data_IF_415355466397
#
_entry.id   IF_415355466397
#
_cell.length_a   1.000
_cell.length_b   1.000
_cell.length_c   1.000
_cell.angle_alpha   90.00
_cell.angle_beta   90.00
_cell.angle_gamma   90.00
#
_symmetry.space_group_name_H-M   'P 1'
#
loop_
_entity.id
_entity.type
_entity.pdbx_description
1 polymer ?
#
# COMPACT_ATOMS: atom_id res chain seq x y z
N UNK A 1 -1.64 -12.54 -8.65
CA UNK A 1 -3.12 -13.17 -7.70
C UNK A 1 -3.45 -12.20 -6.51
N UNK A 2 -5.06 -12.14 -7.41
CA UNK A 2 -5.64 -11.18 -6.76
C UNK A 2 -6.87 -11.90 -5.69
N UNK A 3 -6.73 -11.84 -4.69
CA UNK A 3 -6.88 -12.18 -3.63
C UNK A 3 -8.64 -11.12 -3.51
N UNK A 4 -9.78 -11.57 -4.00
CA UNK A 4 -10.56 -10.99 -3.82
C UNK A 4 -11.36 -11.40 -2.64
N UNK A 5 -11.28 -10.92 -1.09
CA UNK A 5 -12.20 -10.88 -0.27
C UNK A 5 -13.69 -10.64 0.04
N UNK A 6 -14.22 -11.42 0.53
CA UNK A 6 -16.00 -11.57 0.35
C UNK A 6 -16.31 -10.22 1.21
N UNK A 7 -17.56 -9.65 1.28
CA UNK A 7 -17.73 -8.41 2.24
C UNK A 7 -17.97 -8.98 3.58
N UNK A 8 -18.62 -10.25 3.44
CA UNK A 8 -18.90 -10.50 5.19
C UNK A 8 -18.36 -11.96 5.58
N UNK A 9 -16.94 -12.31 4.96
CA UNK A 9 -16.13 -13.42 5.38
C UNK A 9 -14.55 -12.92 5.45
N UNK A 10 -13.98 -13.04 6.73
CA UNK A 10 -12.86 -13.14 7.02
C UNK A 10 -11.76 -13.55 5.83
N UNK A 11 -10.85 -12.47 4.95
CA UNK A 11 -9.69 -13.47 4.38
C UNK A 11 -9.13 -14.55 4.96
N UNK A 12 -9.19 -15.27 4.80
CA UNK A 12 -8.14 -16.50 5.10
C UNK A 12 -6.92 -15.71 5.38
N UNK A 13 -6.81 -16.31 6.59
CA UNK A 13 -5.22 -15.59 7.38
C UNK A 13 -3.65 -16.60 6.54
N UNK A 14 -2.95 -16.35 7.00
CA UNK A 14 -1.76 -16.83 6.39
C UNK A 14 -1.18 -16.98 4.84
N UNK A 15 -1.37 -16.24 3.91
CA UNK A 15 -1.22 -16.34 2.90
C UNK A 15 0.11 -15.80 2.23
N UNK A 16 0.60 -16.15 1.20
CA UNK A 16 1.83 -16.05 0.86
C UNK A 16 1.33 -15.73 -0.84
N UNK A 17 1.90 -14.65 -1.07
CA UNK A 17 1.89 -13.77 -2.44
C UNK A 17 3.24 -13.23 -2.62
N UNK A 18 3.60 -14.17 -3.67
CA UNK A 18 5.13 -14.35 -4.37
C UNK A 18 5.09 -13.94 -5.70
N UNK A 19 6.35 -13.20 -6.29
CA UNK A 19 6.78 -13.14 -7.55
C UNK A 19 5.63 -12.83 -8.40
N UNK A 20 5.25 -11.12 -8.13
CA UNK A 20 4.38 -10.74 -8.63
C UNK A 20 5.07 -9.80 -10.07
N UNK A 21 4.80 -11.24 -11.10
CA UNK A 21 5.40 -10.15 -12.19
C UNK A 21 4.49 -9.46 -12.86
N UNK A 22 4.98 -8.57 -13.84
CA UNK A 22 3.70 -7.97 -14.73
C UNK A 22 3.67 -8.88 -15.69
N UNK A 23 2.34 -9.07 -16.22
CA UNK A 23 1.75 -9.63 -17.90
C UNK A 23 2.75 -8.72 -18.55
N UNK A 24 4.08 -9.23 -19.49
CA UNK A 24 3.84 -9.01 -20.82
C UNK A 24 5.44 -8.26 -20.61
N UNK A 25 5.74 -7.42 -19.68
CA UNK A 25 6.88 -6.73 -19.75
C UNK A 25 7.37 -6.46 -18.36
N UNK A 26 8.61 -6.56 -17.52
CA UNK A 26 9.30 -5.64 -16.79
C UNK A 26 9.31 -4.15 -16.56
N UNK A 27 9.12 -3.77 -17.65
CA UNK A 27 9.05 -2.19 -18.06
C UNK A 27 7.87 -1.47 -17.84
N UNK A 28 6.91 -2.21 -17.88
CA UNK A 28 5.41 -1.07 -17.96
C UNK A 28 5.85 -0.90 -17.06
N UNK A 29 5.89 -1.21 -15.51
CA UNK A 29 5.62 -0.89 -13.80
C UNK A 29 6.63 0.42 -13.85
N UNK A 30 7.65 0.50 -14.85
CA UNK A 30 8.01 2.10 -13.83
C UNK A 30 7.49 3.27 -14.17
N UNK A 31 6.44 4.05 -13.35
CA UNK A 31 6.33 5.35 -13.62
C UNK A 31 6.49 6.08 -15.22
N UNK A 32 7.62 5.80 -15.67
CA UNK A 32 8.44 6.47 -16.60
C UNK A 32 8.11 5.99 -17.92
N UNK A 33 7.93 4.44 -17.87
CA UNK A 33 8.01 4.00 -19.25
C UNK A 33 6.16 3.35 -19.21
N UNK A 34 5.25 3.84 -18.43
CA UNK A 34 3.40 3.54 -18.77
C UNK A 34 3.24 4.09 -20.27
N UNK A 35 3.28 2.94 -20.96
CA UNK A 35 2.41 3.51 -21.86
C UNK A 35 1.21 2.60 -22.46
N UNK A 36 1.08 1.71 -21.66
CA UNK A 36 -0.24 1.21 -22.08
C UNK A 36 -0.53 0.23 -23.21
N UNK A 37 0.76 0.09 -23.97
CA UNK A 37 1.17 -0.39 -25.28
C UNK A 37 0.90 -2.05 -25.16
N UNK A 38 1.84 -2.51 -23.98
CA UNK A 38 2.06 -3.66 -23.99
C UNK A 38 1.56 -4.46 -22.98
N UNK A 39 0.27 -4.28 -22.73
CA UNK A 39 -0.55 -4.96 -21.33
C UNK A 39 -1.67 -5.12 -22.11
N UNK A 40 -2.41 -6.57 -21.24
CA UNK A 40 -3.48 -6.76 -21.81
C UNK A 40 -5.09 -5.70 -21.37
N UNK A 41 -4.19 -4.96 -20.27
CA UNK A 41 -5.29 -4.21 -19.46
C UNK A 41 -4.54 -2.77 -19.04
N UNK A 42 -5.18 -2.02 -18.98
CA UNK A 42 -4.45 -1.17 -18.81
C UNK A 42 -3.87 -0.59 -16.82
N UNK A 43 -4.90 -1.69 -16.06
CA UNK A 43 -4.33 -1.83 -14.66
C UNK A 43 -3.27 -2.69 -14.87
N UNK A 44 -2.95 -3.60 -15.63
CA UNK A 44 -1.92 -4.52 -15.77
C UNK A 44 -0.78 -3.95 -15.56
N UNK A 45 -0.58 -2.33 -15.35
CA UNK A 45 0.83 -2.10 -15.29
C UNK A 45 1.26 -1.45 -13.94
N UNK A 46 0.33 -1.86 -13.13
CA UNK A 46 0.55 -1.84 -11.34
C UNK A 46 0.53 -3.08 -10.87
N UNK A 47 1.13 -3.20 -10.56
CA UNK A 47 1.60 -5.12 -10.11
C UNK A 47 1.43 -4.64 -8.08
N UNK A 48 0.69 -5.57 -7.73
CA UNK A 48 1.04 -5.82 -6.78
C UNK A 48 0.46 -6.70 -6.16
N UNK A 49 0.96 -7.53 -5.18
CA UNK A 49 1.32 -8.67 -4.30
C UNK A 49 -0.08 -9.02 -3.80
N UNK A 50 -0.57 -7.78 -2.95
CA UNK A 50 -2.17 -7.42 -2.51
C UNK A 50 -2.44 -6.09 -3.28
N UNK A 51 -3.63 -6.57 -3.67
CA UNK A 51 -4.83 -5.21 -4.27
C UNK A 51 -5.96 -5.15 -3.40
N UNK A 52 -6.02 -4.28 -2.59
CA UNK A 52 -6.74 -3.73 -1.92
C UNK A 52 -7.23 -2.40 -2.27
N UNK A 53 -8.83 -2.91 -2.74
CA UNK A 53 -9.97 -1.70 -3.06
C UNK A 53 -10.67 -1.02 -1.55
N UNK A 54 -10.97 -2.29 -0.99
CA UNK A 54 -12.15 -2.02 0.18
C UNK A 54 -11.09 -2.18 1.53
N UNK A 55 -10.91 -1.15 2.35
CA UNK A 55 -10.32 -1.51 3.44
C UNK A 55 -11.63 -2.40 4.74
N UNK A 56 -12.57 -2.56 4.49
CA UNK A 56 -13.23 -3.43 5.31
C UNK A 56 -13.10 -5.01 5.17
N UNK A 57 -12.03 -5.30 5.23
CA UNK A 57 -11.50 -6.47 5.21
C UNK A 57 -10.50 -7.39 6.28
N UNK A 58 -9.72 -8.21 6.65
CA UNK A 58 -9.46 -8.79 7.10
C UNK A 58 -7.76 -9.46 6.95
N UNK A 59 -6.81 -8.70 6.45
CA UNK A 59 -5.49 -9.02 6.25
C UNK A 59 -4.57 -9.43 7.30
N UNK A 60 -4.24 -10.55 8.04
CA UNK A 60 -3.87 -10.85 8.61
C UNK A 60 -2.48 -12.23 8.66
N UNK A 61 -1.38 -12.38 9.15
CA UNK A 61 -0.26 -12.66 8.93
C UNK A 61 0.06 -13.09 7.53
N UNK A 62 -0.28 -12.32 6.50
CA UNK A 62 0.15 -12.89 5.04
C UNK A 62 1.51 -12.02 4.84
N UNK A 63 1.97 -12.90 4.03
CA UNK A 63 3.39 -12.75 3.39
C UNK A 63 3.35 -11.81 1.68
N UNK A 64 3.92 -10.90 1.29
CA UNK A 64 4.09 -10.23 0.41
C UNK A 64 5.26 -10.23 -0.02
N UNK A 65 6.13 -10.67 -1.12
CA UNK A 65 7.26 -11.07 -1.71
C UNK A 65 7.27 -10.98 -3.37
N UNK A 66 9.00 -10.54 -3.91
CA UNK A 66 9.18 -10.51 -5.33
C UNK A 66 8.33 -9.62 -6.41
N UNK A 67 7.19 -8.76 -5.48
CA UNK A 67 6.48 -8.28 -6.56
C UNK A 67 7.37 -6.82 -7.10
N UNK A 68 7.22 -6.71 -8.52
CA UNK A 68 7.83 -6.14 -9.48
C UNK A 68 7.69 -4.77 -8.95
N UNK A 69 6.22 -4.34 -8.34
CA UNK A 69 5.72 -3.29 -7.57
C UNK A 69 5.97 -2.94 -6.41
N UNK A 70 4.65 -3.83 -5.61
CA UNK A 70 4.20 -3.11 -4.50
C UNK A 70 3.82 -4.61 -3.58
N UNK A 71 4.57 -4.70 -2.94
CA UNK A 71 3.77 -5.89 -1.62
C UNK A 71 2.37 -5.50 -1.31
N UNK A 72 1.89 -4.72 -0.73
CA UNK A 72 0.81 -4.57 0.01
C UNK A 72 0.22 -3.10 -0.46
N UNK A 73 -0.93 -2.74 -1.57
CA UNK A 73 -1.35 -1.57 -1.81
C UNK A 73 -2.96 -1.46 -1.93
N UNK A 74 -3.27 -0.04 -0.91
CA UNK A 74 -4.59 0.06 -0.88
C UNK A 74 -5.10 1.43 -1.63
N UNK A 75 -5.10 0.59 -3.02
CA UNK A 75 -5.78 1.41 -3.95
C UNK A 75 -7.10 1.78 -3.84
N UNK A 76 -7.58 2.66 -3.02
CA UNK A 76 -8.81 3.23 -2.56
C UNK A 76 -9.65 4.23 -3.44
N UNK A 77 -10.33 3.87 -4.68
CA UNK A 77 -11.01 4.89 -4.83
C UNK A 77 -12.34 5.87 -4.24
N UNK A 78 -12.95 6.76 -4.87
CA UNK A 78 -14.23 6.88 -3.96
C UNK A 78 -15.43 6.59 -4.11
N UNK A 79 -15.40 5.71 -5.14
CA UNK A 79 -16.60 4.77 -5.08
C UNK A 79 -15.86 3.55 -6.34
N UNK A 80 -16.82 2.66 -6.28
CA UNK A 80 -16.38 1.32 -7.22
C UNK A 80 -16.56 1.42 -8.22
N UNK A 81 -15.30 1.61 -8.68
CA UNK A 81 -14.79 1.24 -10.59
C UNK A 81 -15.64 0.09 -11.24
N UNK A 82 -15.42 0.72 -12.71
CA UNK A 82 -15.46 -0.54 -13.59
C UNK A 82 -17.15 -1.06 -13.26
N UNK A 83 -17.56 -2.44 -13.93
CA UNK A 83 -18.69 -2.42 -14.23
C UNK A 83 -19.77 -2.29 -13.33
N UNK A 84 -19.43 -1.68 -12.11
CA UNK A 84 -20.54 -1.00 -10.94
C UNK A 84 -20.52 0.50 -10.89
N UNK A 85 -19.38 1.14 -11.52
CA UNK A 85 -19.44 1.98 -11.43
C UNK A 85 -20.94 3.20 -11.73
N UNK A 86 -21.03 4.46 -11.12
CA UNK A 86 -22.72 4.81 -11.58
C UNK A 86 -23.88 3.87 -10.53
N UNK A 87 -23.76 2.60 -10.83
CA UNK A 87 -24.73 1.70 -10.18
C UNK A 87 -25.10 2.67 -8.46
N UNK A 88 -26.61 2.27 -8.29
CA UNK A 88 -27.31 2.86 -7.22
C UNK A 88 -26.46 2.17 -6.34
N UNK A 89 -26.10 0.70 -6.01
CA UNK A 89 -25.18 -0.01 -5.20
C UNK A 89 -23.94 0.96 -4.80
N UNK A 90 -23.44 1.29 -5.65
CA UNK A 90 -22.08 1.88 -5.84
C UNK A 90 -22.15 3.02 -4.85
N UNK A 91 -22.80 4.29 -5.79
CA UNK A 91 -23.13 5.64 -4.87
C UNK A 91 -23.01 5.64 -3.25
N UNK A 92 -23.41 4.74 -2.44
CA UNK A 92 -23.27 4.79 -1.23
C UNK A 92 -22.10 3.94 -0.63
N UNK A 93 -21.17 3.39 -1.39
CA UNK A 93 -19.49 2.57 -1.06
C UNK A 93 -19.01 3.78 -1.16
N UNK A 94 -17.83 3.86 -0.32
CA UNK A 94 -16.63 4.91 0.22
C UNK A 94 -15.41 4.08 0.11
N UNK A 95 -15.38 3.67 -0.62
CA UNK A 95 -13.90 2.89 0.05
C UNK A 95 -12.82 3.51 0.81
N UNK A 96 -12.58 4.65 0.65
CA UNK A 96 -11.69 5.87 1.24
C UNK A 96 -12.15 5.98 2.86
N UNK A 97 -13.88 5.68 2.95
CA UNK A 97 -13.90 6.40 4.56
C UNK A 97 -14.72 4.98 5.17
N UNK A 98 -14.37 4.35 4.46
CA UNK A 98 -15.05 2.70 5.05
C UNK A 98 -13.65 2.70 6.53
N UNK A 99 -14.08 2.27 7.52
CA UNK A 99 -12.99 1.64 8.12
C UNK A 99 -12.10 0.34 8.33
N UNK A 100 -10.86 0.64 8.56
CA UNK A 100 -10.16 -0.22 8.63
C UNK A 100 -10.76 -1.67 9.21
N UNK A 101 -11.21 -2.67 9.28
CA UNK A 101 -11.26 -3.71 9.84
C UNK A 101 -10.27 -4.58 10.26
N UNK A 102 -9.01 -5.36 9.70
CA UNK A 102 -7.72 -5.41 10.39
C UNK A 102 -6.85 -5.53 9.97
N UNK A 103 -5.28 -5.37 9.70
CA UNK A 103 -4.48 -5.02 8.98
C UNK A 103 -3.20 -5.36 10.18
N UNK A 104 -3.14 -6.84 10.52
CA UNK A 104 -1.77 -7.12 11.36
C UNK A 104 -1.44 -7.98 10.79
N UNK A 105 0.02 -8.19 11.73
CA UNK A 105 1.49 -9.59 11.42
C UNK A 105 1.85 -9.48 10.18
N UNK A 106 1.22 -8.87 9.01
CA UNK A 106 1.84 -8.71 7.93
C UNK A 106 3.53 -8.53 7.54
N UNK A 107 3.75 -8.96 6.28
CA UNK A 107 5.25 -8.93 6.36
C UNK A 107 4.96 -8.93 4.84
N UNK A 108 6.19 -7.82 4.56
CA UNK A 108 6.36 -7.38 2.84
C UNK A 108 8.07 -7.38 2.64
N UNK A 109 8.27 -8.01 2.00
CA UNK A 109 9.84 -7.91 1.83
C UNK A 109 10.14 -8.07 0.24
N UNK A 110 11.28 -7.91 -0.32
CA UNK A 110 11.93 -7.90 -1.32
C UNK A 110 11.16 -7.30 -2.73
N UNK A 111 9.92 -6.39 -2.52
CA UNK A 111 9.22 -5.10 -3.54
C UNK A 111 10.13 -4.33 -3.65
N UNK A 112 9.49 -3.71 -4.71
CA UNK A 112 9.70 -2.35 -4.71
C UNK A 112 9.14 -1.44 -3.52
N UNK A 113 7.87 -1.37 -3.32
CA UNK A 113 7.50 -0.73 -2.47
C UNK A 113 6.42 -1.98 -1.19
N UNK A 114 7.17 -1.91 -0.04
CA UNK A 114 6.29 -2.41 0.51
C UNK A 114 4.84 -2.72 1.14
N UNK A 115 4.48 -1.58 1.71
CA UNK A 115 3.30 -1.28 1.48
C UNK A 115 2.94 0.17 1.44
N UNK A 116 2.41 0.66 0.53
CA UNK A 116 1.60 1.61 -0.04
C UNK A 116 -0.07 1.68 0.14
N UNK A 117 -0.01 2.80 0.88
CA UNK A 117 -1.37 3.63 1.45
C UNK A 117 -1.74 4.93 0.63
N UNK A 118 -2.02 4.96 -0.68
CA UNK A 118 -1.81 5.87 -2.11
C UNK A 118 -1.83 5.78 -3.11
N UNK A 119 -2.31 6.58 -3.74
CA UNK A 119 -2.12 6.10 -5.47
C UNK A 119 -3.34 5.58 -5.71
N UNK A 120 -3.61 5.32 -7.02
CA UNK A 120 -4.75 5.03 -7.68
C UNK A 120 -4.78 4.70 -9.05
N UNK A 121 -5.92 4.05 -9.31
CA UNK A 121 -6.03 3.85 -10.81
C UNK A 121 -7.26 4.86 -11.60
N UNK A 122 -6.70 5.99 -12.31
CA UNK A 122 -7.71 6.74 -12.72
C UNK A 122 -8.69 6.32 -13.68
N UNK A 123 -9.97 7.15 -13.18
CA UNK A 123 -11.14 6.69 -14.50
C UNK A 123 -10.70 6.23 -15.81
N UNK A 124 -9.87 6.93 -16.87
CA UNK A 124 -8.74 6.31 -17.51
C UNK A 124 -7.86 5.41 -17.79
N UNK A 125 -7.79 4.40 -16.58
CA UNK A 125 -7.26 3.31 -16.47
C UNK A 125 -5.70 3.86 -16.60
N UNK A 126 -5.25 4.92 -16.31
CA UNK A 126 -4.03 5.23 -16.02
C UNK A 126 -3.63 5.19 -14.82
N UNK A 127 -2.29 5.17 -14.42
CA UNK A 127 -1.69 5.14 -13.14
C UNK A 127 -1.67 6.66 -12.37
N UNK A 128 -2.79 6.71 -11.44
CA UNK A 128 -2.50 8.31 -10.76
C UNK A 128 -1.52 8.66 -9.79
N UNK A 129 -0.50 9.48 -9.54
CA UNK A 129 -0.06 10.05 -8.79
C UNK A 129 -0.87 10.82 -7.81
N UNK A 130 -1.80 11.35 -8.21
CA UNK A 130 -2.55 12.11 -7.13
C UNK A 130 -3.22 11.45 -5.72
N UNK A 131 -2.92 12.54 -4.34
CA UNK A 131 -3.22 11.94 -3.01
C UNK A 131 -4.46 11.16 -3.03
N UNK A 132 -4.15 10.01 -2.18
CA UNK A 132 -5.47 9.15 -1.96
C UNK A 132 -5.72 8.74 -0.49
N UNK A 133 -5.69 9.23 0.08
CA UNK A 133 -5.56 9.11 1.42
C UNK A 133 -6.73 8.02 2.12
N UNK A 134 -6.26 7.29 3.27
CA UNK A 134 -7.54 6.61 3.78
C UNK A 134 -7.99 7.32 4.98
N UNK A 135 -9.35 7.96 4.88
CA UNK A 135 -9.64 8.49 6.08
C UNK A 135 -11.22 8.27 6.21
N UNK A 136 -10.93 6.92 7.11
CA UNK A 136 -12.18 6.28 7.73
C UNK A 136 -13.43 7.30 8.56
N UNK A 137 -14.26 7.49 8.49
CA UNK A 137 -15.32 8.58 8.96
C UNK A 137 -16.49 7.16 9.71
N UNK A 138 -16.78 7.32 10.82
CA UNK A 138 -17.89 6.43 11.80
C UNK A 138 -18.96 6.14 10.64
N UNK A 139 -19.45 7.04 10.14
CA UNK A 139 -20.44 7.37 8.84
C UNK A 139 -19.93 7.64 7.76
N UNK A 140 -19.59 6.87 6.62
CA UNK A 140 -18.61 6.91 5.46
C UNK A 140 -19.64 7.76 4.63
N UNK A 141 -21.20 8.15 4.81
CA UNK A 141 -21.91 8.96 3.85
C UNK A 141 -21.96 10.14 4.26
N UNK A 142 -21.49 10.38 5.59
CA UNK A 142 -21.32 11.47 6.05
C UNK A 142 -20.14 12.40 6.16
N UNK A 143 -19.25 13.25 5.71
CA UNK A 143 -18.52 14.18 5.94
C UNK A 143 -18.05 14.09 6.95
N UNK A 144 -18.92 15.20 7.81
CA UNK A 144 -18.99 15.56 9.01
C UNK A 144 -18.97 14.59 10.09
N UNK A 145 -19.10 13.53 9.79
CA UNK A 145 -18.66 12.25 11.01
C UNK A 145 -17.56 12.14 11.60
N UNK A 146 -17.45 11.27 12.84
CA UNK A 146 -16.07 11.65 13.42
C UNK A 146 -15.00 10.51 12.49
N UNK A 147 -13.75 11.17 12.56
CA UNK A 147 -12.87 10.33 12.00
C UNK A 147 -12.19 9.67 12.79
N UNK A 148 -12.07 7.53 12.38
CA UNK A 148 -11.76 6.77 13.12
C UNK A 148 -10.31 6.59 12.65
N UNK A 149 -9.39 6.11 13.53
CA UNK A 149 -8.21 6.00 13.83
C UNK A 149 -7.61 4.62 12.68
N UNK A 150 -6.93 4.36 11.93
CA UNK A 150 -6.42 3.44 11.00
C UNK A 150 -5.64 2.60 11.75
N UNK A 151 -5.39 1.13 12.17
CA UNK A 151 -4.38 0.42 13.49
C UNK A 151 -4.22 -0.45 12.20
N UNK A 152 -2.50 -0.30 11.95
CA UNK A 152 -1.93 -1.07 11.56
C UNK A 152 -0.92 -1.78 12.42
N UNK A 153 -0.95 -3.38 12.52
CA UNK A 153 -0.21 -3.65 14.19
C UNK A 153 1.03 -4.78 13.47
N UNK A 154 1.85 -4.46 13.97
CA UNK A 154 3.04 -5.69 14.10
C UNK A 154 3.12 -5.59 12.17
N UNK A 155 3.62 -4.45 11.33
CA UNK A 155 3.98 -4.94 10.13
C UNK A 155 5.74 -5.20 10.41
N UNK A 156 5.63 -6.02 9.50
CA UNK A 156 7.39 -6.54 9.11
C UNK A 156 7.69 -5.78 7.61
N UNK A 157 8.85 -5.21 7.43
CA UNK A 157 8.94 -4.87 5.68
C UNK A 157 10.25 -4.25 5.54
N UNK A 158 11.10 -5.54 4.62
CA UNK A 158 12.32 -5.64 4.50
C UNK A 158 12.82 -6.00 3.33
N UNK A 159 14.20 -5.22 2.71
CA UNK A 159 14.70 -5.28 1.36
C UNK A 159 13.57 -5.12 0.83
N UNK A 160 12.49 -3.99 0.50
CA UNK A 160 12.34 -3.35 -0.61
C UNK A 160 13.06 -2.12 -1.41
N UNK A 161 13.10 -2.53 -2.64
CA UNK A 161 13.90 -1.45 -3.40
C UNK A 161 13.50 0.31 -3.49
N UNK A 162 12.41 0.67 -2.88
CA UNK A 162 12.70 1.72 -2.80
C UNK A 162 11.41 2.12 -1.18
N UNK A 163 10.14 1.45 -0.86
CA UNK A 163 10.09 2.07 0.57
C UNK A 163 9.55 0.88 1.23
N UNK A 164 9.65 0.30 2.80
CA UNK A 164 8.90 -0.38 3.64
C UNK A 164 7.60 -0.45 3.78
N UNK A 165 7.57 1.39 3.95
CA UNK A 165 5.97 2.17 4.09
C UNK A 165 5.79 3.15 3.34
N UNK A 166 4.37 3.53 2.58
CA UNK A 166 4.38 4.77 1.91
C UNK A 166 2.74 4.76 2.77
N UNK A 167 3.08 5.82 3.53
CA UNK A 167 1.71 5.98 4.10
C UNK A 167 0.96 7.78 3.90
N UNK A 168 -0.61 7.58 2.97
CA UNK A 168 -0.74 9.37 2.76
C UNK A 168 -2.06 9.09 3.55
N UNK A 169 -2.45 10.37 4.56
CA UNK A 169 -3.28 10.46 5.26
C UNK A 169 -2.92 10.54 6.98
N UNK A 170 -4.02 11.22 7.49
CA UNK A 170 -4.29 11.52 9.00
C UNK A 170 -4.45 10.13 9.71
N UNK A 171 -4.46 10.09 11.25
CA UNK A 171 -4.61 9.13 12.25
C UNK A 171 -4.37 7.59 11.87
N UNK A 172 -3.39 7.67 11.10
CA UNK A 172 -3.03 6.21 11.44
C UNK A 172 -2.03 5.93 12.53
N UNK A 173 -2.59 4.71 12.96
CA UNK A 173 -1.68 3.97 14.24
C UNK A 173 -0.60 2.60 13.57
N UNK A 174 0.49 3.09 13.45
CA UNK A 174 1.55 2.31 13.27
C UNK A 174 2.46 1.52 14.68
N UNK A 175 1.98 -0.01 15.64
CA UNK A 175 2.46 0.17 16.27
C UNK A 175 2.59 -1.56 16.22
N UNK A 176 4.11 -1.76 16.87
CA UNK A 176 5.14 -2.83 17.16
C UNK A 176 5.51 -3.22 15.43
N UNK A 177 5.74 -2.05 14.55
CA UNK A 177 6.17 -2.27 13.27
C UNK A 177 7.88 -2.35 13.17
N UNK A 178 7.73 -3.15 12.24
CA UNK A 178 9.76 -3.37 12.36
C UNK A 178 10.19 -3.26 10.81
N UNK A 179 11.00 -2.17 10.29
CA UNK A 179 11.69 -1.82 9.06
C UNK A 179 12.43 -1.59 8.69
N UNK A 180 13.51 -2.66 8.09
CA UNK A 180 14.81 -2.75 7.85
C UNK A 180 15.19 -3.23 6.59
N UNK A 181 16.89 -2.44 5.94
CA UNK A 181 17.05 -2.80 5.17
C UNK A 181 16.07 -2.08 3.87
N UNK A 182 15.45 -1.54 3.74
CA UNK A 182 14.78 -0.98 2.75
C UNK A 182 15.27 0.53 2.53
N UNK A 183 15.13 0.90 1.08
CA UNK A 183 15.94 2.21 0.51
C UNK A 183 15.34 3.46 1.19
N UNK A 184 14.10 3.36 1.87
CA UNK A 184 13.32 4.23 2.50
C UNK A 184 12.61 3.35 3.56
N UNK A 185 12.96 3.14 5.05
CA UNK A 185 12.10 2.51 5.98
C UNK A 185 10.61 3.48 6.06
N UNK A 186 10.32 3.92 6.09
CA UNK A 186 9.10 4.57 6.35
C UNK A 186 8.55 5.80 5.76
N UNK A 187 8.04 6.23 5.13
CA UNK A 187 7.28 7.81 4.60
C UNK A 187 6.07 7.99 5.19
N UNK A 188 5.93 8.93 5.97
CA UNK A 188 4.44 9.27 6.36
C UNK A 188 4.44 10.96 5.71
N UNK A 189 3.11 11.22 4.83
CA UNK A 189 2.29 11.93 4.46
C UNK A 189 1.53 12.21 5.12
N UNK A 190 1.36 13.31 6.05
CA UNK A 190 0.11 13.71 6.91
C UNK A 190 -0.22 15.13 6.67
N UNK A 191 -1.50 15.68 7.10
CA UNK A 191 -1.36 17.23 7.43
C UNK A 191 -2.73 17.65 6.31
N UNK A 192 -2.92 17.04 5.74
CA UNK A 192 -3.83 17.29 4.09
C UNK A 192 -5.22 17.68 4.05
N UNK A 193 -5.66 17.62 5.57
CA UNK A 193 -7.15 17.46 5.66
C UNK A 193 -7.20 18.80 6.40
N UNK A 194 -6.68 19.56 6.61
CA UNK A 194 -6.54 21.12 6.73
C UNK A 194 -6.86 21.22 8.31
N UNK A 195 -6.83 19.99 9.42
CA UNK A 195 -6.68 20.52 10.62
C UNK A 195 -5.69 19.54 11.20
N UNK A 196 -5.04 20.60 12.14
CA UNK A 196 -3.59 20.12 12.35
C UNK A 196 -3.66 18.88 13.93
N UNK A 197 -5.18 18.79 14.35
CA UNK A 197 -5.07 18.38 14.95
C UNK A 197 -5.28 16.19 15.05
N UNK A 198 -4.98 16.14 13.83
CA UNK A 198 -4.82 14.25 13.51
C UNK A 198 -3.41 14.17 13.45
N UNK A 199 -2.88 13.22 14.38
CA UNK A 199 -1.06 13.19 14.05
C UNK A 199 -1.65 11.43 13.92
N UNK A 200 -0.91 10.81 12.37
CA UNK A 200 -0.34 9.65 12.59
C UNK A 200 1.01 9.50 13.56
N UNK A 201 1.19 8.07 14.26
CA UNK A 201 1.74 7.84 15.02
C UNK A 201 2.18 6.11 14.90
N UNK A 202 3.99 6.33 15.14
CA UNK A 202 4.24 5.18 15.28
C UNK A 202 5.08 5.13 16.54
N UNK A 203 4.57 3.55 16.81
CA UNK A 203 4.41 3.19 18.76
C UNK A 203 4.96 1.87 18.72
N UNK A 204 6.07 1.70 19.74
CA UNK A 204 6.58 0.46 20.18
C UNK A 204 7.04 0.34 18.82
N UNK A 205 7.64 1.00 18.20
CA UNK A 205 8.36 -0.15 16.50
C UNK A 205 9.52 0.11 16.58
N UNK A 206 10.03 -0.51 15.17
CA UNK A 206 12.00 -0.53 15.59
C UNK A 206 12.37 -0.18 13.93
N UNK A 207 12.75 1.07 13.24
CA UNK A 207 13.20 1.51 12.18
C UNK A 207 14.43 1.30 11.97
N UNK A 208 15.07 0.59 11.10
CA UNK A 208 16.64 0.44 11.19
C UNK A 208 16.81 0.47 9.88
N UNK A 209 18.06 1.08 9.47
CA UNK A 209 18.33 1.80 8.24
C UNK A 209 19.14 0.41 7.23
N UNK A 210 20.58 0.20 7.46
CA UNK A 210 21.43 -0.68 7.26
C UNK A 210 21.69 -2.15 8.09
N UNK A 211 21.75 -3.17 8.06
CA UNK A 211 22.39 -4.42 8.89
C UNK A 211 23.13 -4.88 7.93
N UNK A 212 23.47 -5.85 8.88
CA UNK A 212 24.35 -6.95 7.93
C UNK A 212 23.97 -8.03 7.09
N UNK A 213 22.47 -8.03 7.46
CA UNK A 213 21.67 -8.74 6.22
C UNK A 213 21.35 -8.32 4.85
N UNK A 214 21.56 -7.14 4.50
CA UNK A 214 21.17 -6.51 3.63
C UNK A 214 22.10 -7.08 2.48
N UNK A 215 23.15 -7.96 2.53
CA UNK A 215 23.88 -8.43 1.56
C UNK A 215 24.99 -7.89 0.80
N UNK A 216 25.99 -8.65 -0.22
CA UNK A 216 26.83 -7.84 -0.71
C UNK A 216 26.41 -7.67 -2.33
N UNK A 217 25.66 -6.70 -2.30
CA UNK A 217 25.45 -6.49 -3.73
C UNK A 217 26.75 -6.15 -4.89
N UNK A 218 26.61 -7.22 -5.69
CA UNK A 218 27.62 -7.12 -6.84
C UNK A 218 27.67 -6.43 -7.93
N UNK A 219 26.05 -5.93 -8.32
CA UNK A 219 25.87 -5.05 -9.64
C UNK A 219 25.43 -3.98 -8.94
N UNK A 220 25.14 -2.70 -10.10
CA UNK A 220 24.30 -2.13 -9.23
C UNK A 220 23.13 -1.94 -9.26
N UNK A 221 22.24 -2.83 -10.00
CA UNK A 221 21.27 -3.20 -9.72
C UNK A 221 20.58 -3.97 -8.58
N UNK A 222 21.57 -4.94 -8.12
CA UNK A 222 21.19 -5.22 -6.86
C UNK A 222 21.61 -3.98 -5.84
N UNK A 223 22.51 -3.30 -6.13
CA UNK A 223 22.91 -2.18 -4.96
C UNK A 223 21.81 -1.08 -5.23
N UNK A 224 20.58 -0.85 -5.87
CA UNK A 224 19.58 -0.37 -6.02
C UNK A 224 18.36 -0.81 -5.22
N UNK A 225 18.92 -2.17 -4.49
CA UNK A 225 17.82 -3.11 -4.44
C UNK A 225 18.44 -3.10 -2.21
N UNK A 226 17.33 -2.47 -2.03
CA UNK A 226 17.82 -2.35 -0.68
C UNK A 226 18.90 -2.11 0.27
N UNK A 227 19.51 -0.64 -0.52
CA UNK A 227 20.41 0.49 0.03
C UNK A 227 19.27 1.08 1.35
N UNK A 228 20.28 1.19 2.43
CA UNK A 228 20.33 1.54 3.44
C UNK A 228 18.95 2.92 2.92
N UNK A 229 18.32 3.30 3.94
CA UNK A 229 18.09 4.84 4.22
C UNK A 229 19.62 5.61 4.24
N UNK A 230 19.48 6.73 3.03
CA UNK A 230 19.46 7.81 3.09
C UNK A 230 18.22 8.80 3.60
N UNK A 231 18.48 8.47 5.43
CA UNK A 231 18.08 9.76 5.77
C UNK A 231 18.08 10.66 4.87
N UNK A 232 16.72 11.40 4.59
CA UNK A 232 16.96 12.99 4.09
C UNK A 232 17.77 13.55 4.92
N UNK A 233 19.22 13.99 4.72
CA UNK A 233 19.68 15.05 5.40
C UNK A 233 19.35 16.23 5.47
N UNK A 234 17.99 16.14 6.21
CA UNK A 234 17.35 17.82 6.56
C UNK A 234 18.12 19.02 6.27
#
# INVERSE_FOLDING_TARGET
IQIKCHPTKPCVPNNLAANGEISGSRQAIRQASFSGKDTLLPSDNTVAAYWITNPDNSFIDNVAAGSDETGFWFSLPMHPQGQFAGSDAAKNIWPRRTPLRAFRGNVSHSNFDGFMIDRHINEDNTFGLASIPLLPLENPNDLESEALESHFENLTSYKNRNGGLWGRGDLYVYSNAKFADNAIGMTQAAGDIGTSRFHSRLIDSLVVGETENIGNPVTPEESAYGRSLTTPTS
#
